data_IF_525102388374
#
_entry.id   IF_525102388374
#
_cell.length_a   1.000
_cell.length_b   1.000
_cell.length_c   1.000
_cell.angle_alpha   90.00
_cell.angle_beta   90.00
_cell.angle_gamma   90.00
#
_symmetry.space_group_name_H-M   'P 1'
#
loop_
_entity.id
_entity.type
_entity.pdbx_description
1 polymer ?
#
# COMPACT_ATOMS: atom_id res chain seq x y z
N UNK A 1 -7.59 16.45 1.65
CA UNK A 1 -7.80 15.55 1.00
C UNK A 1 -6.98 14.06 1.20
N UNK A 2 -6.96 12.58 1.76
CA UNK A 2 -5.96 11.63 1.12
C UNK A 2 -5.26 12.05 -0.21
N UNK A 3 -4.31 12.10 -0.40
CA UNK A 3 -3.36 11.67 -1.99
C UNK A 3 -3.51 10.46 -2.08
N UNK A 4 -3.98 10.29 -3.44
CA UNK A 4 -4.21 9.27 -4.30
C UNK A 4 -3.28 7.90 -4.35
N UNK A 5 -3.70 6.65 -4.25
CA UNK A 5 -2.55 6.12 -4.58
C UNK A 5 -2.40 5.59 -5.84
N UNK A 6 -1.24 5.41 -5.84
CA UNK A 6 -0.90 4.27 -7.63
C UNK A 6 -0.89 3.05 -7.46
N UNK A 7 -1.65 2.08 -8.31
CA UNK A 7 -2.22 0.41 -8.20
C UNK A 7 -1.46 0.41 -9.41
N UNK A 8 -0.83 -0.38 -9.51
CA UNK A 8 0.05 -1.32 -10.20
C UNK A 8 -0.08 -2.69 -10.41
N UNK A 9 -0.87 -3.25 -11.18
CA UNK A 9 -1.12 -4.76 -11.42
C UNK A 9 -0.01 -5.84 -12.08
N UNK A 10 1.39 -5.82 -11.59
CA UNK A 10 1.87 -6.83 -12.87
C UNK A 10 2.21 -8.90 -11.78
N UNK A 11 2.37 -9.61 -12.86
CA UNK A 11 2.69 -10.81 -12.61
C UNK A 11 2.29 -11.65 -11.44
N UNK A 12 0.94 -11.22 -11.58
CA UNK A 12 0.35 -12.07 -10.55
C UNK A 12 -0.05 -11.65 -8.80
N UNK A 13 0.79 -10.00 -8.45
CA UNK A 13 0.43 -9.27 -7.56
C UNK A 13 -0.13 -7.80 -8.07
N UNK A 14 -0.68 -7.54 -6.70
CA UNK A 14 -0.84 -5.92 -6.84
C UNK A 14 0.29 -5.21 -5.93
N UNK A 15 0.48 -4.40 -6.12
CA UNK A 15 1.20 -2.94 -5.86
C UNK A 15 0.85 -1.85 -5.81
N UNK A 16 0.36 -1.28 -4.50
CA UNK A 16 0.01 -0.07 -4.11
C UNK A 16 0.92 1.34 -3.23
N UNK A 17 0.57 2.29 -4.03
CA UNK A 17 2.31 3.03 -3.41
C UNK A 17 1.45 4.48 -3.47
N UNK A 18 2.35 4.64 -2.27
CA UNK A 18 1.41 6.65 -1.77
C UNK A 18 2.51 7.07 -1.46
N UNK A 19 3.02 8.63 -2.01
CA UNK A 19 4.34 9.09 -1.33
C UNK A 19 3.65 9.66 -0.12
N UNK A 20 4.82 9.30 0.92
CA UNK A 20 4.98 9.86 2.42
C UNK A 20 4.52 11.03 2.64
N UNK A 21 5.66 11.79 1.98
CA UNK A 21 5.84 13.46 2.05
C UNK A 21 4.57 14.02 1.41
N UNK A 22 3.29 13.25 0.90
CA UNK A 22 2.14 14.11 0.31
C UNK A 22 1.16 13.34 1.46
N UNK A 23 1.08 12.54 2.15
CA UNK A 23 0.80 12.29 3.87
C UNK A 23 0.90 12.69 4.35
N UNK A 24 2.23 13.17 4.96
CA UNK A 24 2.57 13.79 5.87
C UNK A 24 2.07 15.29 5.82
N UNK A 25 2.55 16.11 4.41
CA UNK A 25 1.87 17.69 3.94
C UNK A 25 0.33 17.36 4.60
N UNK A 26 -0.57 16.37 3.91
CA UNK A 26 -2.15 15.97 4.88
C UNK A 26 -1.83 15.77 5.96
N UNK A 27 -1.28 15.60 7.16
CA UNK A 27 -1.12 15.59 8.22
C UNK A 27 -1.79 14.11 9.01
N UNK A 28 -1.65 13.46 7.57
CA UNK A 28 -2.14 11.75 7.93
C UNK A 28 -0.75 11.18 8.63
N UNK A 29 -0.32 10.54 9.07
CA UNK A 29 0.28 9.40 9.84
C UNK A 29 1.03 8.30 8.94
N UNK A 30 1.94 8.67 8.22
CA UNK A 30 2.30 7.68 7.03
C UNK A 30 3.19 6.37 7.96
N UNK A 31 3.50 6.14 9.40
CA UNK A 31 3.88 5.16 9.76
C UNK A 31 3.03 4.12 10.04
N UNK A 32 1.90 4.49 10.04
CA UNK A 32 0.86 3.39 10.22
C UNK A 32 -0.19 3.35 9.25
N UNK A 33 0.04 2.58 7.87
CA UNK A 33 -0.99 1.91 6.87
C UNK A 33 -0.88 0.55 6.69
N UNK A 34 -2.47 0.21 6.77
CA UNK A 34 -2.67 -1.02 6.88
C UNK A 34 -3.81 -1.36 5.68
N UNK A 35 -3.69 -2.33 5.28
CA UNK A 35 -4.85 -2.84 4.32
C UNK A 35 -6.65 -3.41 5.52
N UNK A 36 -7.54 -3.19 4.98
CA UNK A 36 -8.43 -3.20 5.35
C UNK A 36 -8.85 -4.78 5.96
N UNK A 37 -9.17 -5.44 6.82
CA UNK A 37 -9.68 -6.49 7.01
C UNK A 37 -8.52 -7.57 7.30
N UNK A 38 -6.95 -7.00 7.51
CA UNK A 38 -6.03 -7.74 7.49
C UNK A 38 -5.60 -8.34 9.35
N UNK A 39 -5.77 -9.34 9.24
CA UNK A 39 -5.49 -9.48 10.91
C UNK A 39 -4.16 -10.31 10.58
N UNK A 40 -3.72 -10.78 9.19
CA UNK A 40 -2.36 -11.04 8.61
C UNK A 40 -0.70 -9.77 8.85
N UNK A 41 -0.49 -9.97 9.91
CA UNK A 41 0.57 -8.72 10.39
C UNK A 41 1.53 -8.76 9.00
N UNK A 42 1.67 -9.75 8.06
CA UNK A 42 2.66 -9.87 6.74
C UNK A 42 1.85 -8.85 6.07
N UNK A 43 1.12 -8.08 5.85
CA UNK A 43 0.26 -7.27 4.72
C UNK A 43 0.16 -5.90 5.64
N UNK A 44 1.22 -5.74 6.24
CA UNK A 44 1.89 -3.91 6.60
C UNK A 44 2.61 -3.34 5.37
N UNK A 45 2.20 -2.18 5.36
CA UNK A 45 3.15 -1.40 4.71
C UNK A 45 4.43 -1.21 4.79
N UNK A 46 5.30 -1.27 3.48
CA UNK A 46 6.70 -1.06 3.41
C UNK A 46 6.80 0.48 2.97
N UNK A 47 9.03 0.57 3.27
CA UNK A 47 8.84 2.06 2.61
C UNK A 47 9.61 1.54 1.48
N UNK A 48 9.66 2.36 0.49
CA UNK A 48 10.65 1.86 -0.63
C UNK A 48 10.85 3.35 -1.57
N UNK A 49 12.00 3.83 -2.21
CA UNK A 49 12.07 5.55 -3.00
C UNK A 49 12.08 4.64 -4.13
N UNK A 50 11.03 5.50 -4.65
CA UNK A 50 10.64 5.06 -5.84
C UNK A 50 10.96 6.70 -6.89
N UNK A 51 11.72 6.64 -7.51
CA UNK A 51 12.25 7.55 -8.21
C UNK A 51 12.84 8.90 -7.45
N UNK A 52 13.15 8.97 -6.81
CA UNK A 52 13.79 9.94 -5.54
C UNK A 52 13.14 9.95 -4.53
N UNK A 53 11.69 9.51 -4.56
CA UNK A 53 10.49 10.30 -3.38
C UNK A 53 10.33 8.78 -3.08
N UNK A 54 10.43 8.97 -1.55
CA UNK A 54 10.02 7.85 -0.54
C UNK A 54 8.57 7.90 -0.48
N UNK A 55 8.21 6.38 -0.74
CA UNK A 55 6.87 6.04 -0.84
C UNK A 55 6.23 4.74 0.34
N UNK A 56 5.41 4.74 0.77
CA UNK A 56 4.50 4.11 1.54
C UNK A 56 3.65 2.67 0.64
N UNK A 57 4.69 1.32 0.49
CA UNK A 57 4.21 0.48 -0.56
C UNK A 57 3.44 -0.50 0.11
N UNK A 58 2.47 -1.20 -0.47
CA UNK A 58 1.91 -2.40 -0.39
C UNK A 58 2.11 -3.44 -1.32
N UNK A 59 2.44 -4.37 -0.98
CA UNK A 59 2.66 -5.80 -1.59
C UNK A 59 1.96 -6.49 -1.54
N UNK A 60 0.44 -7.11 -2.69
CA UNK A 60 -0.28 -8.29 -1.95
C UNK A 60 -0.10 -9.29 -3.32
N UNK A 61 -0.05 -10.61 -3.14
CA UNK A 61 -0.63 -11.68 -4.68
C UNK A 61 -2.07 -11.17 -4.81
N UNK A 62 -2.17 -11.40 -6.05
CA UNK A 62 -3.96 -11.84 -6.40
C UNK A 62 -4.35 -12.41 -6.13
N UNK A 63 -4.24 -13.23 -5.15
CA UNK A 63 -5.34 -14.62 -4.54
C UNK A 63 -5.86 -14.00 -3.28
N UNK A 64 -7.05 -15.25 -3.20
CA UNK A 64 -8.71 -15.12 -2.56
C UNK A 64 -7.73 -15.17 -1.39
N UNK A 65 -8.17 -14.43 -0.17
CA UNK A 65 -7.51 -14.51 1.01
C UNK A 65 -6.41 -14.14 1.61
N UNK A 66 -5.39 -13.70 0.69
CA UNK A 66 -3.84 -12.43 0.73
C UNK A 66 -4.30 -11.54 1.09
N UNK A 67 -4.22 -10.97 2.44
CA UNK A 67 -3.87 -9.79 2.89
C UNK A 67 -5.86 -9.57 2.39
N UNK A 68 -7.22 -10.33 2.81
CA UNK A 68 -8.51 -10.19 2.48
C UNK A 68 -8.68 -9.58 1.32
N UNK A 69 -7.90 -10.44 0.34
CA UNK A 69 -7.90 -9.81 -0.98
C UNK A 69 -9.43 -11.14 -1.21
N UNK A 70 -10.45 -10.58 -1.90
CA UNK A 70 -11.37 -11.15 -2.67
C UNK A 70 -11.16 -11.39 -4.18
N UNK A 71 -11.23 -12.50 -4.75
CA UNK A 71 -11.13 -12.35 -6.40
C UNK A 71 -12.92 -12.95 -6.52
N UNK A 72 -13.72 -11.61 -6.99
CA UNK A 72 -14.70 -12.14 -8.11
C UNK A 72 -14.11 -12.19 -9.78
#
# INVERSE_FOLDING_TARGET
TPPLPILQCTGGSMKISISKCQLEISQFNSSNLHLNNSTDVNCSATYEIINGTSQVVFISPLKTGSCGNVVT
#
